data_IF_233755356526
#
_entry.id   IF_233755356526
#
_cell.length_a   1.000
_cell.length_b   1.000
_cell.length_c   1.000
_cell.angle_alpha   90.00
_cell.angle_beta   90.00
_cell.angle_gamma   90.00
#
_symmetry.space_group_name_H-M   'P 1'
#
loop_
_entity.id
_entity.type
_entity.pdbx_description
1 polymer ?
#
# COMPACT_ATOMS: atom_id res chain seq x y z
N UNK A 1 -32.82 15.61 17.40
CA UNK A 1 -32.28 13.98 17.25
C UNK A 1 -32.22 14.04 15.25
N UNK A 2 -33.38 14.11 14.75
CA UNK A 2 -33.18 14.10 13.36
C UNK A 2 -32.13 14.71 12.03
N UNK A 3 -31.36 16.02 12.61
CA UNK A 3 -30.68 16.46 11.89
C UNK A 3 -29.38 15.40 12.26
N UNK A 4 -29.51 15.00 13.42
CA UNK A 4 -27.90 14.01 13.75
C UNK A 4 -27.91 13.01 12.80
N UNK A 5 -29.03 12.01 12.86
CA UNK A 5 -29.49 10.94 11.73
C UNK A 5 -28.99 11.57 9.91
N UNK A 6 -29.37 12.45 9.78
CA UNK A 6 -29.07 13.21 8.54
C UNK A 6 -27.86 13.05 8.06
N UNK A 7 -26.68 14.27 8.98
CA UNK A 7 -25.42 13.99 9.12
C UNK A 7 -24.80 12.92 9.29
N UNK A 8 -25.34 11.45 9.42
CA UNK A 8 -24.64 10.01 9.82
C UNK A 8 -24.92 9.69 8.69
N UNK A 9 -25.98 9.70 8.04
CA UNK A 9 -26.06 9.30 6.57
C UNK A 9 -25.21 10.03 5.34
N UNK A 10 -25.44 11.53 5.74
CA UNK A 10 -24.22 12.11 5.10
C UNK A 10 -22.77 11.83 4.98
N UNK A 11 -22.51 11.64 6.16
CA UNK A 11 -20.77 10.85 6.64
C UNK A 11 -20.71 9.59 5.95
N UNK A 12 -21.99 8.64 6.11
CA UNK A 12 -22.06 7.48 5.58
C UNK A 12 -21.36 7.76 4.05
N UNK A 13 -22.14 8.49 2.92
CA UNK A 13 -22.49 8.77 1.56
C UNK A 13 -21.03 9.21 1.62
N UNK A 14 -20.72 10.09 1.91
CA UNK A 14 -19.13 10.56 1.82
C UNK A 14 -17.62 9.43 1.84
N UNK A 15 -18.05 8.46 2.88
CA UNK A 15 -17.46 7.23 2.80
C UNK A 15 -17.17 6.12 2.17
N UNK A 16 -18.58 6.54 1.22
CA UNK A 16 -18.96 5.44 0.01
C UNK A 16 -18.26 6.26 -1.01
N UNK A 17 -18.08 7.20 -1.26
CA UNK A 17 -17.57 7.87 -2.71
C UNK A 17 -16.38 8.01 -2.54
N UNK A 18 -15.65 8.41 -1.20
CA UNK A 18 -14.24 8.02 -1.03
C UNK A 18 -13.77 6.58 -1.45
N UNK A 19 -14.34 5.77 -0.71
CA UNK A 19 -13.77 4.14 -0.59
C UNK A 19 -14.24 3.31 -2.45
N UNK A 20 -15.08 4.45 -2.69
CA UNK A 20 -15.63 3.58 -4.88
C UNK A 20 -14.24 4.50 -5.16
N UNK A 21 -13.83 5.91 -5.16
CA UNK A 21 -12.72 6.32 -5.70
C UNK A 21 -11.11 5.37 -5.24
N UNK A 22 -10.97 4.85 -4.37
CA UNK A 22 -9.84 4.44 -3.91
C UNK A 22 -9.76 2.96 -4.74
N UNK A 23 -10.69 2.53 -4.56
CA UNK A 23 -10.47 1.09 -5.52
C UNK A 23 -10.07 1.22 -7.22
N UNK A 24 -10.72 1.35 -8.04
CA UNK A 24 -9.72 1.61 -8.89
C UNK A 24 -8.28 2.52 -8.86
N UNK A 25 -8.56 3.36 -8.52
CA UNK A 25 -6.72 4.18 -8.22
C UNK A 25 -6.07 3.08 -7.49
N UNK A 26 -5.87 2.40 -6.47
CA UNK A 26 -5.29 1.22 -6.44
C UNK A 26 -4.85 0.07 -7.77
N UNK A 27 -6.07 0.39 -7.91
CA UNK A 27 -5.95 -1.31 -9.40
C UNK A 27 -5.35 -0.55 -10.39
N UNK A 28 -5.44 0.59 -11.03
CA UNK A 28 -4.40 1.67 -11.95
C UNK A 28 -2.57 1.74 -11.34
N UNK A 29 -2.77 1.99 -10.19
CA UNK A 29 -1.55 1.73 -9.37
C UNK A 29 -0.77 0.54 -9.52
N UNK A 30 -1.24 -0.85 -8.92
CA UNK A 30 -0.71 -2.23 -9.26
C UNK A 30 -0.68 -2.41 -10.51
N UNK A 31 -1.23 -2.15 -12.04
CA UNK A 31 -0.95 -2.06 -13.18
C UNK A 31 0.37 -1.63 -13.61
N UNK A 32 0.49 -0.02 -13.14
CA UNK A 32 1.80 0.49 -13.29
C UNK A 32 2.71 0.18 -12.83
N UNK A 33 2.48 -0.74 -11.47
CA UNK A 33 3.61 -1.06 -10.97
C UNK A 33 4.04 -2.39 -11.67
N UNK A 34 3.31 -3.42 -11.82
CA UNK A 34 3.36 -4.65 -12.63
C UNK A 34 4.00 -4.29 -14.41
N UNK A 35 3.61 -3.27 -14.89
CA UNK A 35 4.17 -3.09 -16.01
C UNK A 35 5.78 -2.29 -15.63
N UNK A 36 6.15 -1.92 -14.39
CA UNK A 36 7.92 -1.50 -14.54
C UNK A 36 8.38 -2.10 -14.08
N UNK A 37 8.03 -3.04 -13.61
CA UNK A 37 8.92 -4.38 -12.87
C UNK A 37 9.01 -5.80 -13.81
N UNK A 38 8.28 -5.65 -14.98
CA UNK A 38 8.09 -6.43 -16.14
C UNK A 38 9.92 -6.55 -16.36
N UNK A 39 10.36 -7.87 -16.87
CA UNK A 39 9.11 -9.15 -16.63
C UNK A 39 8.87 -9.92 -15.43
N UNK A 40 9.36 -9.23 -14.11
CA UNK A 40 9.29 -9.94 -13.24
C UNK A 40 7.60 -10.23 -12.84
N UNK A 41 6.81 -11.20 -12.37
CA UNK A 41 5.64 -10.57 -11.05
C UNK A 41 5.83 -10.21 -10.01
N UNK A 42 4.53 -9.34 -9.40
CA UNK A 42 4.14 -9.56 -8.66
C UNK A 42 4.73 -9.73 -6.99
N UNK A 43 4.48 -11.20 -7.45
CA UNK A 43 4.64 -12.40 -6.54
C UNK A 43 6.04 -12.81 -6.37
N UNK A 44 6.78 -12.26 -7.15
CA UNK A 44 8.50 -12.56 -7.43
C UNK A 44 9.00 -11.64 -7.29
N UNK A 45 8.97 -10.92 -6.97
CA UNK A 45 9.49 -9.41 -6.66
C UNK A 45 9.93 -9.57 -4.94
N UNK A 46 9.30 -10.20 -4.21
CA UNK A 46 10.06 -10.90 -2.78
C UNK A 46 11.05 -11.56 -3.26
N UNK A 47 10.60 -13.11 -3.49
CA UNK A 47 11.65 -13.89 -3.79
C UNK A 47 13.01 -13.68 -4.50
N UNK A 48 13.28 -12.46 -5.68
CA UNK A 48 13.90 -11.91 -5.82
C UNK A 48 15.08 -10.80 -5.09
N UNK A 49 13.94 -10.14 -4.10
CA UNK A 49 14.54 -8.98 -3.45
C UNK A 49 15.70 -9.96 -2.30
N UNK A 50 14.83 -11.26 -1.96
CA UNK A 50 15.33 -11.81 -0.39
C UNK A 50 16.61 -12.34 -1.15
N UNK A 51 16.20 -12.88 -2.45
CA UNK A 51 17.66 -13.60 -3.47
C UNK A 51 19.19 -12.12 -3.75
N UNK A 52 18.92 -11.52 -3.71
CA UNK A 52 19.34 -10.28 -3.92
C UNK A 52 19.83 -9.54 -2.62
N UNK A 53 18.98 -9.62 -1.45
CA UNK A 53 19.29 -9.35 -0.26
C UNK A 53 20.55 -10.28 0.49
N UNK A 54 19.90 -11.35 0.54
CA UNK A 54 21.17 -12.16 0.86
C UNK A 54 22.37 -12.49 -0.13
N UNK A 55 22.46 -12.09 -1.07
CA UNK A 55 24.04 -12.20 -2.11
C UNK A 55 24.51 -10.47 -1.88
N UNK A 56 23.76 -9.66 -1.30
CA UNK A 56 23.91 -8.24 -1.14
C UNK A 56 24.96 -8.35 0.53
N UNK A 57 24.53 -9.53 1.00
CA UNK A 57 24.74 -9.53 2.56
C UNK A 57 26.26 -10.10 2.73
N UNK A 58 25.95 -11.20 1.92
CA UNK A 58 27.26 -11.86 1.70
C UNK A 58 28.46 -10.99 1.73
N UNK A 59 28.78 -10.10 0.06
CA UNK A 59 29.34 -9.41 -0.18
C UNK A 59 30.12 -8.15 1.19
N UNK A 60 28.76 -7.97 1.50
CA UNK A 60 28.71 -7.00 2.46
C UNK A 60 29.54 -7.27 3.69
N UNK A 61 29.66 -8.56 3.98
CA UNK A 61 30.18 -9.07 5.26
C UNK A 61 31.66 -8.84 4.58
N UNK A 62 32.15 -9.07 3.35
CA UNK A 62 33.31 -9.55 3.09
C UNK A 62 34.39 -7.94 3.09
N UNK A 63 33.09 -6.77 1.95
CA UNK A 63 34.06 -5.85 1.50
C UNK A 63 34.01 -4.60 2.94
N UNK A 64 32.44 -4.34 3.59
CA UNK A 64 32.31 -3.28 4.48
C UNK A 64 33.78 -2.91 5.08
N UNK A 65 34.42 -4.25 5.87
CA UNK A 65 35.03 -3.94 6.87
C UNK A 65 36.48 -3.22 6.39
N UNK A 66 36.67 -3.19 4.93
CA UNK A 66 37.60 -2.60 4.20
C UNK A 66 37.29 -1.32 4.16
N UNK A 67 36.07 -1.08 3.01
CA UNK A 67 35.76 0.31 2.71
C UNK A 67 35.55 0.98 3.94
N UNK A 68 34.64 0.59 4.96
CA UNK A 68 34.84 1.59 6.39
C UNK A 68 35.97 2.24 6.67
N UNK A 69 37.46 0.97 6.80
CA UNK A 69 38.40 1.14 7.17
C UNK A 69 38.79 2.43 6.20
N UNK A 70 38.73 2.81 4.94
CA UNK A 70 39.01 3.52 4.02
C UNK A 70 40.44 2.69 3.10
N UNK A 71 40.03 1.25 3.26
CA UNK A 71 41.52 0.49 2.75
C UNK A 71 40.69 0.24 1.29
N UNK A 72 39.67 0.03 0.87
CA UNK A 72 39.22 -0.42 -0.59
C UNK A 72 38.33 0.22 -0.96
N UNK A 73 38.13 0.73 -2.41
CA UNK A 73 36.55 1.17 -2.90
C UNK A 73 35.71 -0.39 -3.10
N UNK A 74 34.77 0.27 -3.00
CA UNK A 74 33.18 -0.63 -2.63
C UNK A 74 33.44 -1.47 -4.18
N UNK A 75 33.55 -2.77 -4.67
CA UNK A 75 33.22 -3.74 -5.92
C UNK A 75 32.49 -3.14 -6.54
N UNK A 76 32.39 -3.42 -8.23
CA UNK A 76 31.02 -2.93 -9.11
C UNK A 76 30.10 -4.33 -8.62
N UNK A 77 30.36 -5.12 -7.73
CA UNK A 77 29.32 -6.05 -7.78
C UNK A 77 28.84 -5.60 -6.44
N UNK A 78 29.11 -4.90 -5.88
CA UNK A 78 28.48 -4.44 -4.25
C UNK A 78 27.40 -3.33 -4.72
N UNK A 79 28.47 -2.44 -5.57
CA UNK A 79 27.26 -1.33 -5.92
C UNK A 79 26.39 -1.70 -7.09
N UNK A 80 26.19 -2.68 -8.03
CA UNK A 80 25.20 -3.30 -8.46
C UNK A 80 24.40 -3.98 -7.90
N UNK A 81 24.51 -4.59 -6.61
CA UNK A 81 23.38 -5.26 -5.64
C UNK A 81 23.02 -4.40 -4.98
N UNK A 82 23.73 -3.46 -4.51
CA UNK A 82 23.15 -2.20 -3.60
C UNK A 82 21.99 -1.68 -4.48
N UNK A 83 22.59 -0.92 -5.62
CA UNK A 83 21.55 -0.62 -6.68
C UNK A 83 20.26 -1.72 -6.86
N UNK A 84 20.17 -2.42 -6.90
CA UNK A 84 18.88 -3.92 -7.41
C UNK A 84 18.18 -4.14 -6.41
N UNK A 85 18.94 -4.11 -5.24
CA UNK A 85 18.67 -4.36 -3.74
C UNK A 85 17.04 -2.66 -3.58
N UNK A 86 18.03 -1.99 -3.74
CA UNK A 86 16.94 -0.49 -4.01
C UNK A 86 15.70 -0.46 -4.69
N UNK A 87 15.98 -0.95 -6.24
CA UNK A 87 14.81 -0.67 -6.52
C UNK A 87 14.20 -1.89 -6.74
N UNK A 88 14.37 -2.61 -6.26
CA UNK A 88 13.33 -4.23 -5.76
C UNK A 88 12.87 -3.81 -4.62
N UNK A 89 13.26 -2.63 -3.68
CA UNK A 89 13.00 -2.56 -2.18
C UNK A 89 12.07 -1.78 -2.82
N UNK A 90 11.94 -0.62 -3.22
CA UNK A 90 11.21 0.60 -4.16
C UNK A 90 9.84 0.23 -4.53
N UNK A 91 9.79 -1.22 -5.57
CA UNK A 91 8.96 -1.93 -6.06
C UNK A 91 8.11 -2.45 -5.33
N UNK A 92 8.38 -3.10 -4.02
CA UNK A 92 8.00 -3.64 -2.88
C UNK A 92 7.29 -2.65 -2.07
N UNK A 93 7.89 -1.61 -1.90
CA UNK A 93 6.79 -0.44 -1.09
C UNK A 93 5.94 0.47 -1.73
N UNK A 94 5.94 0.37 -3.72
CA UNK A 94 5.00 0.62 -4.67
C UNK A 94 3.88 -0.25 -4.28
N UNK A 95 4.31 -2.02 -4.01
CA UNK A 95 3.02 -2.55 -4.34
C UNK A 95 2.31 -2.79 -2.64
N UNK A 96 3.06 -2.34 -1.57
CA UNK A 96 2.60 -2.24 -0.68
C UNK A 96 2.00 -1.16 -0.37
N UNK A 97 2.19 -0.16 -0.84
CA UNK A 97 1.10 1.40 -0.83
C UNK A 97 -0.21 0.95 -2.00
N UNK A 98 0.27 -0.10 -3.06
CA UNK A 98 -1.23 0.13 -3.85
C UNK A 98 -2.12 -1.06 -2.70
N UNK A 99 -1.75 -1.80 -2.50
CA UNK A 99 -2.61 -2.97 -1.63
C UNK A 99 -3.22 -2.12 -0.27
N UNK A 100 -2.20 -0.98 0.41
CA UNK A 100 -2.90 -0.38 1.71
C UNK A 100 -4.07 0.41 0.89
N UNK A 101 -4.07 1.28 -0.18
CA UNK A 101 -4.59 2.11 -0.84
C UNK A 101 -6.48 1.46 -1.40
N UNK A 102 -5.85 0.05 -2.03
CA UNK A 102 -7.48 -0.98 -1.73
C UNK A 102 -7.66 -1.18 -0.65
N UNK A 103 -7.26 -1.58 0.59
CA UNK A 103 -7.60 -2.05 1.64
C UNK A 103 -8.22 -0.54 1.90
N UNK A 104 -7.58 0.39 2.20
CA UNK A 104 -8.68 1.39 2.70
C UNK A 104 -10.14 1.95 1.97
N UNK A 105 -9.84 1.59 0.56
CA UNK A 105 -11.32 1.83 0.16
C UNK A 105 -12.51 0.83 -0.07
N UNK A 106 -11.77 -0.44 0.59
CA UNK A 106 -12.97 -1.42 0.90
C UNK A 106 -13.18 -1.01 2.71
N UNK A 107 -12.56 -0.73 3.68
CA UNK A 107 -12.64 0.11 4.71
C UNK A 107 -13.81 0.81 4.89
N UNK A 108 -13.91 2.11 3.69
CA UNK A 108 -14.44 3.14 3.57
C UNK A 108 -15.86 2.98 3.49
N UNK A 109 -15.91 1.66 2.24
CA UNK A 109 -17.18 1.03 1.59
C UNK A 109 -17.93 0.84 2.91
N UNK A 110 -17.11 0.07 3.77
CA UNK A 110 -17.92 -0.85 4.73
C UNK A 110 -18.54 0.26 6.13
N UNK A 111 -17.53 1.17 6.65
CA UNK A 111 -17.80 1.98 7.24
C UNK A 111 -19.01 2.84 6.63
N UNK A 112 -19.12 3.12 5.44
CA UNK A 112 -20.12 4.44 4.23
C UNK A 112 -21.35 3.41 4.58
N UNK A 113 -21.60 2.19 4.38
CA UNK A 113 -22.48 1.44 4.19
C UNK A 113 -23.25 1.66 6.12
N UNK A 114 -22.15 0.61 6.74
CA UNK A 114 -22.64 0.72 8.44
C UNK A 114 -23.36 2.55 8.88
N UNK A 115 -22.76 3.41 8.44
CA UNK A 115 -22.94 4.68 8.82
C UNK A 115 -24.40 5.27 8.07
N UNK A 116 -24.72 4.92 7.09
CA UNK A 116 -26.01 5.19 6.10
C UNK A 116 -27.05 4.10 7.01
N UNK A 117 -26.60 2.97 7.32
CA UNK A 117 -27.62 1.91 7.43
C UNK A 117 -28.43 2.55 9.31
N UNK A 118 -27.06 3.03 9.86
CA UNK A 118 -27.38 3.13 11.28
C UNK A 118 -28.09 4.55 11.23
N UNK A 119 -27.59 5.62 10.46
CA UNK A 119 -28.46 6.56 9.80
C UNK A 119 -30.00 6.66 9.71
N UNK A 120 -30.27 5.61 8.80
CA UNK A 120 -31.82 5.51 8.71
C UNK A 120 -32.33 4.89 9.59
N UNK A 121 -31.75 3.93 9.98
CA UNK A 121 -32.31 3.72 11.75
C UNK A 121 -32.87 4.70 12.75
N UNK A 122 -31.93 5.56 12.53
CA UNK A 122 -32.02 6.79 13.52
C UNK A 122 -33.14 7.70 12.84
N UNK A 123 -33.41 7.76 11.90
CA UNK A 123 -33.79 8.87 11.19
C UNK A 123 -35.76 8.03 11.37
N UNK A 124 -35.64 6.97 10.85
CA UNK A 124 -37.10 6.03 11.16
C UNK A 124 -37.81 6.07 12.33
N UNK A 125 -36.73 5.69 13.72
CA UNK A 125 -36.73 6.03 14.93
C UNK A 125 -37.60 7.20 15.44
N UNK A 126 -37.07 7.97 15.48
CA UNK A 126 -37.47 9.63 15.72
C UNK A 126 -38.20 10.05 14.56
N UNK A 127 -38.89 9.23 13.69
CA UNK A 127 -40.44 9.75 12.76
C UNK A 127 -41.07 8.87 13.28
N UNK A 128 -40.97 8.01 13.99
CA UNK A 128 -42.03 7.57 15.07
C UNK A 128 -42.31 7.51 16.24
N UNK A 129 -41.22 8.32 16.90
CA UNK A 129 -41.14 9.42 17.83
C UNK A 129 -41.80 10.62 18.56
N UNK A 130 -42.49 10.83 16.84
CA UNK A 130 -43.11 12.14 16.94
C UNK A 130 -44.69 12.11 16.54
#
# INVERSE_FOLDING_TARGET
MRVLAVVVILLGLAGLIFGLLFLPQASSGEQEIANSIAPLTLDQVNDKYDAVAAKYDQIKMAEEPQIQAGQAMPSAMYNYLSAQRALLGLAKSNMGTAKFVRLNGIIDIMVGLGLIAAGSVLLIKNWKAA
#
